data_IF_760782117619
#
_entry.id   IF_760782117619
#
_cell.length_a   1.000
_cell.length_b   1.000
_cell.length_c   1.000
_cell.angle_alpha   90.00
_cell.angle_beta   90.00
_cell.angle_gamma   90.00
#
_symmetry.space_group_name_H-M   'P 1'
#
loop_
_entity.id
_entity.type
_entity.pdbx_description
1 polymer ?
#
# COMPACT_ATOMS: atom_id res chain seq x y z
N UNK A 1 -20.83 1.91 11.11
CA UNK A 1 -20.97 3.00 10.36
C UNK A 1 -19.69 3.16 9.21
N UNK A 2 -19.86 2.48 8.25
CA UNK A 2 -18.13 2.88 7.13
C UNK A 2 -18.17 4.04 6.60
N UNK A 3 -17.10 5.05 6.93
CA UNK A 3 -16.73 5.84 6.87
C UNK A 3 -16.66 6.46 5.15
N UNK A 4 -17.28 7.62 5.16
CA UNK A 4 -17.97 7.95 3.46
C UNK A 4 -16.70 8.62 2.65
N UNK A 5 -15.49 7.56 1.82
CA UNK A 5 -16.17 8.06 0.50
C UNK A 5 -16.05 6.57 -0.31
N UNK A 6 -16.71 6.16 0.33
CA UNK A 6 -16.92 4.98 -0.37
C UNK A 6 -16.57 4.91 -2.16
N UNK A 7 -17.35 5.47 -3.12
CA UNK A 7 -17.76 5.85 -3.94
C UNK A 7 -16.46 6.28 -4.82
N UNK A 8 -15.74 6.52 -3.94
CA UNK A 8 -14.41 7.35 -4.53
C UNK A 8 -13.23 6.59 -4.88
N UNK A 9 -13.36 5.32 -4.04
CA UNK A 9 -12.13 3.93 -4.24
C UNK A 9 -12.65 3.28 -5.80
N UNK A 10 -13.46 3.43 -6.11
CA UNK A 10 -13.69 2.69 -7.45
C UNK A 10 -13.92 3.74 -8.51
N UNK A 11 -14.10 4.40 -8.57
CA UNK A 11 -13.27 5.91 -9.43
C UNK A 11 -12.10 6.72 -9.36
N UNK A 12 -11.67 5.89 -8.54
CA UNK A 12 -10.14 6.22 -8.25
C UNK A 12 -9.14 6.34 -10.10
N UNK A 13 -8.68 7.27 -10.52
CA UNK A 13 -8.41 7.42 -11.49
C UNK A 13 -6.67 8.43 -11.39
N UNK A 14 -5.74 7.60 -12.00
CA UNK A 14 -5.07 7.03 -12.71
C UNK A 14 -6.23 5.69 -12.03
N UNK A 15 -6.09 4.90 -12.80
CA UNK A 15 -6.88 3.00 -12.46
C UNK A 15 -5.37 2.44 -12.31
N UNK A 16 -4.17 2.42 -13.19
CA UNK A 16 -3.08 1.93 -12.99
C UNK A 16 -1.95 2.61 -12.13
N UNK A 17 -2.40 2.63 -11.38
CA UNK A 17 -1.46 3.56 -10.31
C UNK A 17 -1.33 3.58 -8.66
N UNK A 18 -0.86 3.84 -7.85
CA UNK A 18 -0.55 3.31 -6.85
C UNK A 18 -1.71 4.54 -6.12
N UNK A 19 -2.38 4.02 -5.06
CA UNK A 19 -3.66 4.72 -4.61
C UNK A 19 -3.21 5.35 -2.95
N UNK A 20 -3.46 5.97 -2.36
CA UNK A 20 -3.27 6.36 -0.87
C UNK A 20 -4.59 6.56 -0.18
N UNK A 21 -4.41 5.15 0.72
CA UNK A 21 -6.15 5.78 1.67
C UNK A 21 -5.78 5.82 2.64
N UNK A 22 -5.40 6.89 3.55
CA UNK A 22 -5.38 7.47 4.78
C UNK A 22 -5.98 7.22 5.63
N UNK A 23 -6.26 6.32 6.72
CA UNK A 23 -6.83 6.07 7.63
C UNK A 23 -6.08 6.00 8.87
N UNK A 24 -6.19 6.33 10.39
CA UNK A 24 -5.50 6.47 11.01
C UNK A 24 -5.37 5.28 12.02
N UNK A 25 -6.30 4.37 12.16
CA UNK A 25 -6.99 2.90 12.89
C UNK A 25 -7.54 2.16 12.70
N UNK A 26 -8.04 1.99 11.30
CA UNK A 26 -9.21 0.94 10.80
C UNK A 26 -9.01 0.00 11.49
N UNK A 27 -10.46 -0.45 11.91
CA UNK A 27 -10.57 -2.25 12.88
C UNK A 27 -10.98 -3.09 11.69
N UNK A 28 -10.62 -4.12 11.83
CA UNK A 28 -10.95 -4.95 10.86
C UNK A 28 -11.91 -5.64 10.41
N UNK A 29 -12.52 -5.26 11.48
CA UNK A 29 -14.46 -5.31 10.75
C UNK A 29 -14.18 -4.42 9.41
N UNK A 30 -14.08 -2.80 9.53
CA UNK A 30 -14.33 -2.19 8.86
C UNK A 30 -13.45 -2.28 7.80
N UNK A 31 -12.01 -2.72 7.51
CA UNK A 31 -11.65 -2.85 6.59
C UNK A 31 -12.40 -4.03 5.58
N UNK A 32 -12.34 -5.35 6.46
CA UNK A 32 -13.38 -6.09 5.70
C UNK A 32 -14.55 -5.71 4.86
N UNK A 33 -15.23 -4.88 5.42
CA UNK A 33 -16.36 -4.46 5.48
C UNK A 33 -16.37 -3.70 3.78
N UNK A 34 -15.22 -2.97 3.75
CA UNK A 34 -15.22 -2.00 2.79
C UNK A 34 -14.39 -2.52 1.47
N UNK A 35 -13.51 -3.91 1.86
CA UNK A 35 -13.25 -4.60 0.60
C UNK A 35 -14.44 -5.63 0.20
N UNK A 36 -15.25 -5.90 0.85
CA UNK A 36 -15.88 -6.47 0.42
C UNK A 36 -17.36 -5.38 -0.37
N UNK A 37 -17.43 -4.46 -0.02
CA UNK A 37 -18.44 -3.33 -0.47
C UNK A 37 -17.54 -2.56 -1.72
N UNK A 38 -16.37 -2.65 -2.48
CA UNK A 38 -15.94 -2.42 -3.35
C UNK A 38 -15.38 -3.19 -4.15
N UNK A 39 -15.70 -4.45 -3.99
CA UNK A 39 -15.77 -6.19 -4.49
C UNK A 39 -14.02 -6.07 -4.60
N UNK A 40 -12.96 -5.76 -4.05
CA UNK A 40 -11.78 -5.73 -3.03
C UNK A 40 -11.03 -7.46 -2.89
N UNK A 41 -9.95 -7.60 -2.94
CA UNK A 41 -8.86 -8.13 -2.00
C UNK A 41 -8.61 -6.84 -1.18
N UNK A 42 -8.61 -7.92 0.28
CA UNK A 42 -7.75 -7.15 1.49
C UNK A 42 -6.73 -7.81 1.30
N UNK A 43 -5.08 -7.34 1.56
CA UNK A 43 -3.84 -8.14 1.70
C UNK A 43 -2.92 -7.53 2.60
N UNK A 44 -2.67 -7.91 3.29
CA UNK A 44 -1.63 -7.63 4.34
C UNK A 44 0.05 -8.01 3.16
N UNK A 45 0.98 -6.36 3.42
CA UNK A 45 2.03 -6.37 2.85
C UNK A 45 2.99 -7.41 3.84
N UNK A 46 2.73 -7.19 5.09
CA UNK A 46 3.55 -8.02 6.26
C UNK A 46 3.50 -9.58 6.34
N UNK A 47 2.26 -10.10 5.87
CA UNK A 47 2.19 -11.35 5.55
C UNK A 47 3.02 -12.13 3.69
N UNK A 48 2.80 -10.99 3.04
CA UNK A 48 3.51 -11.47 2.16
C UNK A 48 4.75 -11.31 2.05
N UNK A 49 5.54 -10.36 2.80
CA UNK A 49 6.62 -9.56 3.24
C UNK A 49 7.25 -11.27 4.04
N UNK A 50 6.70 -11.64 5.32
CA UNK A 50 6.82 -12.93 5.93
C UNK A 50 6.98 -14.27 4.87
N UNK A 51 5.93 -14.32 4.12
CA UNK A 51 6.40 -15.39 2.53
C UNK A 51 7.19 -15.31 1.64
N UNK A 52 8.07 -14.30 1.62
CA UNK A 52 9.08 -13.68 0.94
C UNK A 52 10.35 -14.00 1.61
N UNK A 53 10.48 -13.81 2.81
CA UNK A 53 11.51 -13.93 3.57
C UNK A 53 12.21 -15.66 3.77
N UNK A 54 13.44 -16.11 3.15
CA UNK A 54 13.72 -17.09 3.83
C UNK A 54 14.01 -17.45 4.92
N UNK A 55 13.75 -18.28 5.71
CA UNK A 55 14.62 -18.55 6.93
C UNK A 55 15.66 -18.65 7.23
N UNK A 56 16.82 -18.88 6.35
CA UNK A 56 17.98 -19.05 6.37
C UNK A 56 18.38 -17.24 7.11
N UNK A 57 17.72 -15.91 6.24
CA UNK A 57 18.41 -14.78 6.24
C UNK A 57 18.68 -14.14 7.53
N UNK A 58 19.43 -13.48 7.84
CA UNK A 58 19.89 -13.32 9.24
C UNK A 58 19.00 -11.63 9.25
N UNK A 59 18.95 -10.93 8.38
CA UNK A 59 18.88 -9.63 7.78
C UNK A 59 17.66 -9.51 7.01
N UNK A 60 16.71 -8.52 7.24
CA UNK A 60 15.77 -8.28 6.30
C UNK A 60 15.90 -7.53 5.36
N UNK A 61 17.36 -6.54 5.49
CA UNK A 61 17.83 -5.70 4.26
C UNK A 61 16.93 -5.41 3.26
N UNK A 62 15.68 -4.75 3.31
CA UNK A 62 14.67 -4.08 2.64
C UNK A 62 14.87 -2.62 1.89
N UNK A 63 15.93 -1.77 2.91
CA UNK A 63 16.48 -1.05 2.40
C UNK A 63 17.53 -1.28 1.27
N UNK A 64 17.84 -2.48 1.00
CA UNK A 64 18.97 -2.51 -0.38
C UNK A 64 18.01 -3.22 -1.16
N UNK A 65 17.21 -3.51 -1.12
CA UNK A 65 16.11 -3.67 -2.01
C UNK A 65 14.80 -3.20 -2.47
N UNK A 66 14.55 -2.15 -2.60
CA UNK A 66 13.57 -1.70 -2.62
C UNK A 66 12.89 -1.73 -4.37
N UNK A 67 13.72 -1.82 -4.89
CA UNK A 67 12.99 -2.89 -6.17
C UNK A 67 12.19 -4.00 -6.07
N UNK A 68 12.32 -4.59 -5.43
CA UNK A 68 12.19 -5.62 -4.94
C UNK A 68 10.62 -5.91 -4.68
N UNK A 69 10.63 -4.71 -3.38
CA UNK A 69 9.17 -4.06 -2.63
C UNK A 69 8.33 -3.56 -4.19
N UNK A 70 8.85 -2.96 -4.99
CA UNK A 70 8.03 -2.50 -5.90
C UNK A 70 7.02 -3.94 -6.72
N UNK A 71 8.45 -4.58 -7.00
CA UNK A 71 8.01 -5.57 -7.75
C UNK A 71 6.78 -7.04 -7.08
N UNK A 72 6.88 -6.84 -5.79
CA UNK A 72 6.29 -7.45 -4.81
C UNK A 72 4.68 -7.00 -4.98
N UNK A 73 4.63 -6.06 -4.91
CA UNK A 73 3.35 -4.98 -5.03
C UNK A 73 2.43 -5.02 -6.23
N UNK A 74 3.80 -5.24 -7.85
CA UNK A 74 2.89 -5.35 -8.84
C UNK A 74 2.52 -6.97 -8.86
N UNK A 75 3.34 -7.75 -8.26
CA UNK A 75 2.74 -9.21 -8.49
C UNK A 75 1.51 -9.15 -7.70
N UNK A 76 1.04 -8.78 -6.34
CA UNK A 76 -0.37 -8.81 -5.82
C UNK A 76 -1.03 -8.33 -6.79
N UNK A 77 -1.04 -7.31 -7.38
CA UNK A 77 -1.77 -7.01 -7.89
C UNK A 77 -1.97 -7.87 -9.80
N UNK A 78 -0.84 -8.81 -10.15
CA UNK A 78 -1.19 -9.64 -10.99
C UNK A 78 -1.63 -10.78 -10.42
N UNK A 79 -1.82 -11.23 -9.26
CA UNK A 79 -2.21 -12.33 -8.63
C UNK A 79 -4.05 -12.41 -8.20
N UNK A 80 -4.50 -11.01 -8.19
CA UNK A 80 -5.74 -10.74 -7.92
C UNK A 80 -6.37 -10.99 -8.85
N UNK A 81 -8.00 -11.20 -8.74
CA UNK A 81 -8.71 -11.90 -9.99
C UNK A 81 -10.11 -10.12 -9.54
N UNK A 82 -9.40 -9.82 -8.50
CA UNK A 82 -10.31 -8.73 -8.28
C UNK A 82 -10.13 -7.19 -8.89
N UNK A 83 -10.88 -6.19 -9.08
CA UNK A 83 -10.80 -4.76 -10.00
C UNK A 83 -9.80 -3.72 -8.76
N UNK A 84 -9.84 -4.65 -7.75
CA UNK A 84 -9.21 -3.80 -6.52
C UNK A 84 -8.73 -4.41 -5.10
N UNK A 85 -7.18 -3.82 -4.80
CA UNK A 85 -6.52 -4.39 -4.07
C UNK A 85 -6.57 -3.33 -2.62
N UNK A 86 -6.99 -3.42 -1.47
CA UNK A 86 -6.90 -2.45 -0.49
C UNK A 86 -5.47 -3.41 0.43
N UNK A 87 -4.39 -2.61 0.23
CA UNK A 87 -3.02 -2.99 1.24
C UNK A 87 -3.01 -2.89 2.73
N UNK A 88 -2.87 -3.66 3.42
CA UNK A 88 -2.72 -3.07 5.23
C UNK A 88 -1.12 -3.32 5.01
N UNK A 89 -0.93 -3.05 6.44
CA UNK A 89 0.45 -3.40 7.26
C UNK A 89 1.46 -2.61 6.35
N UNK A 90 1.31 -1.64 4.83
CA UNK A 90 2.58 -1.24 4.40
C UNK A 90 3.37 -0.17 5.53
N UNK A 91 2.84 0.05 6.79
CA UNK A 91 3.64 0.95 7.93
C UNK A 91 4.58 0.30 8.35
N UNK A 92 4.42 -1.09 7.95
CA UNK A 92 6.07 -1.72 8.66
C UNK A 92 7.11 -1.84 7.83
N UNK A 93 7.15 -1.57 6.27
CA UNK A 93 8.07 -1.29 5.43
C UNK A 93 8.37 0.83 5.81
N UNK A 94 7.67 1.06 5.73
CA UNK A 94 7.87 2.80 6.18
C UNK A 94 8.49 3.47 7.19
N UNK A 95 8.06 2.50 8.55
CA UNK A 95 8.51 2.22 9.77
C UNK A 95 10.29 1.61 9.71
N UNK A 96 10.41 0.36 9.49
CA UNK A 96 11.91 0.05 8.77
C UNK A 96 12.50 0.78 7.79
N UNK A 97 12.37 1.51 7.17
CA UNK A 97 12.86 2.61 6.08
C UNK A 97 13.17 3.80 6.94
N UNK A 98 12.35 4.22 8.21
CA UNK A 98 12.37 5.53 8.47
C UNK A 98 13.28 5.57 9.88
N UNK A 99 14.12 4.36 10.11
CA UNK A 99 15.12 3.99 11.90
C UNK A 99 16.16 3.42 10.77
N UNK A 100 16.36 3.50 9.31
CA UNK A 100 17.60 3.27 9.09
C UNK A 100 18.41 4.63 8.77
N UNK A 101 19.72 4.54 9.26
CA UNK A 101 20.51 5.76 8.97
C UNK A 101 21.00 6.22 7.70
N UNK A 102 20.53 5.65 6.17
CA UNK A 102 20.24 6.24 5.04
C UNK A 102 19.02 7.06 4.80
N UNK A 103 18.71 7.88 5.18
CA UNK A 103 17.29 8.24 5.66
C UNK A 103 16.66 8.80 4.39
N UNK A 104 17.47 8.31 3.02
CA UNK A 104 17.25 8.82 1.75
C UNK A 104 16.04 7.34 1.27
N UNK A 105 16.24 6.36 1.57
CA UNK A 105 15.88 5.11 1.18
C UNK A 105 13.85 5.32 0.97
N UNK A 106 13.51 6.02 2.21
CA UNK A 106 11.63 6.61 2.29
C UNK A 106 11.65 6.78 1.02
N UNK A 107 12.52 8.35 0.85
CA UNK A 107 12.56 9.68 0.19
C UNK A 107 12.21 8.91 -1.46
N UNK A 108 12.93 7.73 -1.61
CA UNK A 108 13.14 7.25 -2.87
C UNK A 108 12.34 5.95 -2.81
N UNK A 109 11.95 5.47 -1.95
CA UNK A 109 10.19 4.39 -2.09
C UNK A 109 9.35 5.63 -2.39
N UNK A 110 8.98 6.36 -1.66
CA UNK A 110 7.99 7.22 -2.61
C UNK A 110 8.05 7.93 -3.73
N UNK A 111 9.53 8.21 -4.24
CA UNK A 111 9.47 8.63 -5.38
C UNK A 111 8.56 7.30 -6.20
N UNK A 112 9.67 6.11 -6.27
CA UNK A 112 9.54 4.52 -7.20
C UNK A 112 7.47 4.53 -6.75
N UNK A 113 7.06 4.67 -6.00
CA UNK A 113 5.61 4.16 -5.76
C UNK A 113 4.82 5.33 -6.37
N UNK A 114 5.35 6.48 -6.49
CA UNK A 114 4.34 7.67 -7.19
C UNK A 114 4.98 7.28 -9.03
N UNK A 115 5.81 6.89 -9.28
CA UNK A 115 6.24 6.81 -10.54
C UNK A 115 5.30 5.56 -10.79
N UNK A 116 5.17 4.74 -10.06
CA UNK A 116 4.87 3.31 -10.69
C UNK A 116 3.60 3.23 -11.54
N UNK A 117 3.42 2.76 -12.39
CA UNK A 117 2.37 2.54 -13.50
C UNK A 117 2.14 1.61 -14.15
N UNK A 118 1.03 1.00 -14.59
CA UNK A 118 0.81 -0.40 -15.17
C UNK A 118 0.43 -0.99 -14.26
N UNK A 119 -0.28 -1.01 -13.47
CA UNK A 119 -1.00 -1.93 -12.37
C UNK A 119 -1.79 -2.74 -13.18
N UNK A 120 -2.38 -3.66 -13.23
CA UNK A 120 -3.28 -4.72 -13.57
C UNK A 120 -4.63 -3.90 -13.15
N UNK A 121 -4.54 -3.87 -11.54
CA UNK A 121 -5.49 -3.49 -10.70
C UNK A 121 -4.99 -2.06 -10.13
N UNK A 122 -6.26 -1.70 -9.64
CA UNK A 122 -6.23 -0.79 -8.61
C UNK A 122 -6.07 -0.72 -7.22
N UNK A 123 -4.48 -0.06 -7.01
CA UNK A 123 -4.02 -0.68 -5.55
C UNK A 123 -4.10 0.09 -4.84
N UNK A 124 -4.88 0.12 -3.50
CA UNK A 124 -4.83 1.06 -2.39
C UNK A 124 -4.10 0.81 -1.55
N UNK A 125 -2.94 1.38 -0.66
CA UNK A 125 -2.44 1.50 0.51
C UNK A 125 -2.89 2.06 1.41
N UNK A 126 -3.23 0.96 2.46
CA UNK A 126 -3.87 2.29 3.47
C UNK A 126 -3.00 2.58 4.77
N UNK A 127 -2.84 3.89 4.98
CA UNK A 127 -1.88 4.44 6.19
C UNK A 127 -2.40 5.03 7.04
N UNK A 128 -1.83 5.25 8.26
CA UNK A 128 -2.27 6.69 8.74
C UNK A 128 -1.78 7.89 8.11
N UNK A 129 -2.60 9.05 8.15
CA UNK A 129 -2.27 10.05 7.82
C UNK A 129 -0.57 10.53 7.92
N UNK A 130 -0.08 10.26 8.99
CA UNK A 130 0.96 10.74 9.76
C UNK A 130 2.21 10.46 8.66
N UNK A 131 2.08 9.13 8.47
CA UNK A 131 2.79 8.19 7.42
C UNK A 131 2.94 9.11 5.94
N UNK A 132 2.16 9.28 5.41
CA UNK A 132 1.98 9.51 4.07
C UNK A 132 2.97 11.09 3.83
N UNK A 133 3.29 11.28 2.42
CA UNK A 133 4.30 11.85 1.77
C UNK A 133 3.47 13.19 1.34
N UNK A 134 3.92 14.31 1.81
CA UNK A 134 3.20 15.47 1.71
C UNK A 134 2.83 16.08 0.47
N UNK A 135 3.90 15.59 -0.43
CA UNK A 135 3.57 16.32 -2.15
C UNK A 135 2.52 14.78 -2.78
N UNK A 136 2.08 13.80 -2.02
CA UNK A 136 1.28 12.45 -3.10
C UNK A 136 0.01 13.42 -3.65
N UNK A 137 0.21 12.80 -4.93
CA UNK A 137 -0.95 13.62 -5.86
C UNK A 137 -2.58 13.25 -4.86
N UNK A 138 -3.06 14.74 -5.08
CA UNK A 138 -4.75 14.94 -4.04
C UNK A 138 -5.23 13.88 -5.09
N UNK A 139 -5.69 13.70 -6.01
CA UNK A 139 -6.54 12.85 -7.09
C UNK A 139 -6.23 11.10 -6.51
N UNK A 140 -4.88 11.49 -6.10
CA UNK A 140 -4.55 9.46 -5.90
C UNK A 140 -4.27 9.43 -4.37
N UNK A 141 -5.06 10.54 -3.27
CA UNK A 141 -5.21 9.99 -2.31
C UNK A 141 -6.88 10.26 -1.77
N UNK A 142 -6.92 9.28 -0.51
CA UNK A 142 -8.18 9.68 0.19
C UNK A 142 -8.47 9.71 1.53
N UNK A 143 -8.95 10.34 2.51
CA UNK A 143 -8.95 10.48 3.66
C UNK A 143 -10.08 10.06 4.47
N UNK A 144 -9.85 8.88 5.15
CA UNK A 144 -11.21 8.87 6.23
C UNK A 144 -11.15 9.42 7.31
N UNK A 145 -12.36 9.85 7.40
CA UNK A 145 -12.50 10.40 8.94
C UNK A 145 -12.65 10.16 10.46
#
# INVERSE_FOLDING_TARGET
MLPTPLPELHRAEPANQIHLLLWDAPRDLELNKLASYVNGDRLSYRDDLLQRLDSGSKFLNLDAYLDRELAALKAMCDRTTRPLILLEDFDWLLTYLRVRPSGGNLKLLWSNLQQTRKLPCRLWIVLPPALAPKDWPAQRRLAFA
#
